data_IF_245822800079
#
_entry.id   IF_245822800079
#
_cell.length_a   1.000
_cell.length_b   1.000
_cell.length_c   1.000
_cell.angle_alpha   90.00
_cell.angle_beta   90.00
_cell.angle_gamma   90.00
#
_symmetry.space_group_name_H-M   'P 1'
#
loop_
_entity.id
_entity.type
_entity.pdbx_description
1 polymer ?
#
# COMPACT_ATOMS: atom_id res chain seq x y z
N UNK A 1 -21.05 -39.11 7.18
CA UNK A 1 -21.08 -37.95 7.24
C UNK A 1 -19.23 -37.47 7.41
N UNK A 2 -18.34 -38.07 6.38
CA UNK A 2 -16.92 -37.69 7.22
C UNK A 2 -16.65 -35.96 7.02
N UNK A 3 -16.52 -35.38 7.98
CA UNK A 3 -15.44 -34.05 7.87
C UNK A 3 -14.65 -34.09 7.44
N UNK A 4 -14.24 -33.22 6.31
CA UNK A 4 -13.07 -32.56 5.74
C UNK A 4 -12.35 -31.49 6.99
N UNK A 5 -11.86 -32.38 7.55
CA UNK A 5 -11.02 -30.99 8.47
C UNK A 5 -9.60 -30.35 7.39
N UNK A 6 -9.68 -29.49 7.04
CA UNK A 6 -8.71 -28.86 6.23
C UNK A 6 -7.25 -28.76 6.76
N UNK A 7 -5.98 -29.66 7.13
CA UNK A 7 -4.73 -28.85 8.04
C UNK A 7 -4.62 -27.81 7.27
N UNK A 8 -3.71 -27.22 8.19
CA UNK A 8 -2.66 -25.95 8.21
C UNK A 8 -2.22 -25.74 7.27
N UNK A 9 -1.69 -26.73 6.78
CA UNK A 9 -0.67 -27.22 5.40
C UNK A 9 -1.19 -26.83 3.75
N UNK A 10 -2.51 -27.30 4.22
CA UNK A 10 -3.86 -27.47 3.07
C UNK A 10 -4.19 -26.40 2.70
N UNK A 11 -4.29 -25.32 3.79
CA UNK A 11 -4.84 -23.35 3.62
C UNK A 11 -3.06 -23.09 3.19
N UNK A 12 -2.36 -22.93 3.29
CA UNK A 12 -1.17 -22.46 2.62
C UNK A 12 -0.89 -22.87 1.33
N UNK A 13 -1.28 -24.22 1.29
CA UNK A 13 -1.31 -24.45 -0.32
C UNK A 13 -2.15 -23.72 -1.51
N UNK A 14 -3.39 -23.58 -0.58
CA UNK A 14 -4.05 -23.00 -1.29
C UNK A 14 -4.16 -21.25 -1.44
N UNK A 15 -3.47 -20.96 -0.50
CA UNK A 15 -2.93 -19.57 -0.73
C UNK A 15 -1.72 -19.51 -1.65
N UNK A 16 -1.26 -20.38 -2.09
CA UNK A 16 0.06 -20.48 -2.73
C UNK A 16 -0.21 -20.65 -4.26
N UNK A 17 -1.11 -21.37 -4.47
CA UNK A 17 -1.79 -21.70 -5.92
C UNK A 17 -2.94 -21.34 -6.69
N UNK A 18 -3.03 -20.10 -5.65
CA UNK A 18 -4.20 -19.37 -6.09
C UNK A 18 -4.02 -18.14 -7.01
N UNK A 19 -3.52 -18.29 -8.16
CA UNK A 19 -2.91 -16.62 -8.90
C UNK A 19 -4.45 -15.74 -8.36
N UNK A 20 -4.08 -14.70 -7.60
CA UNK A 20 -4.89 -14.03 -7.10
C UNK A 20 -5.42 -13.25 -8.53
N UNK A 21 -6.72 -13.52 -8.97
CA UNK A 21 -6.97 -13.07 -10.38
C UNK A 21 -7.66 -12.07 -9.57
N UNK A 22 -7.42 -10.80 -9.26
CA UNK A 22 -7.96 -9.58 -9.06
C UNK A 22 -8.59 -9.29 -10.18
N UNK A 23 -9.82 -8.99 -9.79
CA UNK A 23 -11.04 -8.54 -10.67
C UNK A 23 -10.31 -7.27 -11.61
N UNK A 24 -10.78 -7.36 -12.87
CA UNK A 24 -10.13 -6.47 -13.71
C UNK A 24 -10.36 -4.90 -13.45
N UNK A 25 -11.16 -4.67 -12.37
CA UNK A 25 -11.61 -3.39 -11.58
C UNK A 25 -10.75 -2.97 -10.57
N UNK A 26 -9.32 -3.88 -10.39
CA UNK A 26 -8.33 -3.60 -9.46
C UNK A 26 -7.01 -3.59 -10.40
N UNK A 27 -7.19 -3.60 -11.54
CA UNK A 27 -5.49 -3.58 -12.73
C UNK A 27 -6.58 -2.60 -13.58
N UNK A 28 -5.50 -1.46 -14.01
CA UNK A 28 -5.51 -0.81 -14.99
C UNK A 28 -6.79 0.09 -15.40
N UNK A 29 -7.02 0.86 -15.52
CA UNK A 29 -8.22 2.34 -15.18
C UNK A 29 -8.08 3.59 -16.00
N UNK A 30 -8.67 4.18 -15.98
CA UNK A 30 -8.40 6.04 -15.92
C UNK A 30 -8.55 5.80 -13.94
N UNK A 31 -8.76 7.18 -13.71
CA UNK A 31 -8.93 8.03 -12.54
C UNK A 31 -10.27 7.84 -11.83
N UNK A 32 -10.98 8.29 -12.99
CA UNK A 32 -12.65 8.39 -13.20
C UNK A 32 -13.38 6.84 -13.21
N UNK A 33 -12.85 5.98 -13.87
CA UNK A 33 -13.39 4.30 -13.68
C UNK A 33 -13.10 3.94 -12.66
N UNK A 34 -12.19 4.27 -11.77
CA UNK A 34 -11.98 4.09 -10.45
C UNK A 34 -13.09 4.88 -9.47
N UNK A 35 -13.04 5.91 -9.80
CA UNK A 35 -13.63 6.28 -8.67
C UNK A 35 -15.03 6.07 -8.86
N UNK A 36 -15.57 5.66 -9.91
CA UNK A 36 -17.06 5.34 -10.39
C UNK A 36 -16.99 4.11 -9.73
N UNK A 37 -15.90 3.17 -10.03
CA UNK A 37 -15.82 2.38 -8.93
C UNK A 37 -16.08 2.01 -7.94
N UNK A 38 -15.07 2.67 -7.00
CA UNK A 38 -14.88 3.08 -6.04
C UNK A 38 -17.00 3.03 -5.11
N UNK A 39 -17.42 4.54 -6.17
CA UNK A 39 -19.16 4.52 -5.30
C UNK A 39 -19.86 3.27 -5.53
N UNK A 40 -19.48 2.01 -5.87
CA UNK A 40 -20.28 0.96 -6.32
C UNK A 40 -19.56 -0.11 -5.03
N UNK A 41 -18.84 -0.32 -5.06
CA UNK A 41 -17.79 -1.31 -4.47
C UNK A 41 -17.01 -0.79 -3.14
N UNK A 42 -16.86 -0.51 -2.26
CA UNK A 42 -16.22 0.17 -0.90
C UNK A 42 -14.86 -0.85 -1.01
N UNK A 43 -14.91 -2.26 -1.26
CA UNK A 43 -13.23 -2.73 -1.27
C UNK A 43 -12.36 -2.04 -1.97
N UNK A 44 -12.63 -1.49 -2.97
CA UNK A 44 -11.89 -0.32 -3.61
C UNK A 44 -11.11 0.36 -2.69
N UNK A 45 -11.40 1.01 -1.73
CA UNK A 45 -10.75 1.73 -0.55
C UNK A 45 -9.43 1.65 -0.13
N UNK A 46 -9.23 -0.13 -0.26
CA UNK A 46 -8.01 -0.54 -0.18
C UNK A 46 -6.93 -0.31 -0.96
N UNK A 47 -7.12 0.26 -2.47
CA UNK A 47 -6.97 0.89 -3.89
C UNK A 47 -6.78 2.10 -4.03
N UNK A 48 -7.64 3.34 -2.98
CA UNK A 48 -7.36 4.45 -3.51
C UNK A 48 -6.08 5.15 -2.75
N UNK A 49 -6.21 6.47 -3.22
CA UNK A 49 -4.43 7.32 -2.55
C UNK A 49 -4.95 7.89 -1.24
N UNK A 50 -3.90 7.76 -0.27
CA UNK A 50 -4.37 8.59 1.24
C UNK A 50 -4.62 10.01 0.52
N UNK A 51 -5.65 10.46 1.58
CA UNK A 51 -6.37 12.01 1.57
C UNK A 51 -4.53 12.80 1.63
N UNK A 52 -3.66 12.59 1.63
CA UNK A 52 -2.51 13.19 2.08
C UNK A 52 -1.45 12.54 1.92
N UNK A 53 0.15 12.68 1.69
CA UNK A 53 1.15 12.21 1.86
C UNK A 53 1.62 11.83 3.27
N UNK A 54 1.10 12.49 4.62
CA UNK A 54 1.53 12.59 5.84
C UNK A 54 0.42 12.62 6.56
N UNK A 55 -0.07 11.71 7.51
CA UNK A 55 -1.45 11.63 8.68
C UNK A 55 -0.86 11.46 9.45
N UNK A 56 -1.66 11.61 10.73
CA UNK A 56 -0.90 11.56 12.02
C UNK A 56 -2.57 12.05 12.88
N UNK A 57 -3.14 10.79 13.38
CA UNK A 57 -4.41 11.71 14.44
C UNK A 57 -4.53 10.50 15.36
N UNK A 58 -5.20 10.24 16.11
CA UNK A 58 -5.72 9.63 17.33
C UNK A 58 -6.90 8.63 16.91
N UNK A 59 -6.93 7.47 17.06
CA UNK A 59 -7.71 6.30 16.55
C UNK A 59 -9.06 6.04 17.93
N UNK A 60 -10.36 6.34 16.78
CA UNK A 60 -11.37 5.51 18.23
C UNK A 60 -11.35 3.83 17.71
N UNK A 61 -11.76 3.55 19.28
CA UNK A 61 -12.08 1.70 18.95
C UNK A 61 -13.28 1.91 18.46
N UNK A 62 -13.97 1.18 17.66
CA UNK A 62 -14.96 0.83 16.96
C UNK A 62 -15.91 -0.33 17.65
N UNK A 63 -14.98 -1.42 18.31
CA UNK A 63 -15.71 -2.55 18.60
C UNK A 63 -14.78 -3.02 19.70
N UNK A 64 -15.47 -3.93 20.84
CA UNK A 64 -13.92 -4.01 21.65
C UNK A 64 -13.49 -3.57 22.80
N UNK A 65 -12.47 -3.72 23.42
CA UNK A 65 -11.80 -2.85 24.21
C UNK A 65 -10.05 -3.08 23.92
N UNK A 66 -9.51 -2.36 24.03
CA UNK A 66 -7.33 -2.87 23.90
C UNK A 66 -7.53 -2.76 25.15
N UNK A 67 -6.62 -4.04 25.16
CA UNK A 67 -6.03 -4.45 26.55
C UNK A 67 -4.94 -3.30 27.21
N UNK A 68 -4.77 -3.68 28.62
CA UNK A 68 -3.75 -1.92 28.48
C UNK A 68 -2.82 -2.50 28.49
N UNK A 69 -2.39 -3.69 28.68
CA UNK A 69 -0.69 -4.15 28.30
C UNK A 69 -0.29 -4.19 27.49
N UNK A 70 -0.90 -4.09 26.18
CA UNK A 70 -0.99 -3.66 24.97
C UNK A 70 -0.22 -2.73 24.81
N UNK A 71 1.57 -2.23 24.43
CA UNK A 71 2.30 -1.31 24.53
C UNK A 71 3.29 -1.49 23.20
N UNK A 72 2.99 -0.51 22.33
CA UNK A 72 4.45 -0.85 21.71
C UNK A 72 4.09 -0.20 19.91
N UNK A 73 4.60 -0.19 18.68
CA UNK A 73 4.37 -0.18 17.85
C UNK A 73 3.69 -0.99 16.62
N UNK A 74 2.83 -1.25 15.67
CA UNK A 74 2.84 -1.93 14.99
C UNK A 74 3.29 -0.81 13.54
N UNK A 75 3.88 -1.45 12.73
CA UNK A 75 4.66 -1.37 11.49
C UNK A 75 4.09 -1.62 10.55
N UNK A 76 3.44 -0.99 9.50
CA UNK A 76 3.28 -1.79 8.23
C UNK A 76 3.51 -0.99 7.00
N UNK A 77 4.06 -1.55 6.09
CA UNK A 77 4.21 -1.50 4.73
C UNK A 77 3.43 -1.51 3.80
N UNK A 78 3.54 -0.63 2.77
CA UNK A 78 2.39 -1.23 1.14
C UNK A 78 2.35 0.05 0.37
N UNK A 79 1.93 -0.39 -0.93
CA UNK A 79 1.75 0.59 -1.51
C UNK A 79 0.35 1.58 -1.41
N UNK A 80 1.00 2.78 -1.97
CA UNK A 80 -0.55 3.55 -1.45
C UNK A 80 -0.67 4.77 -2.31
N UNK A 81 0.30 5.20 -3.29
CA UNK A 81 -0.34 6.26 -3.97
C UNK A 81 -0.23 5.54 -5.50
N UNK A 82 -1.05 5.12 -5.72
CA UNK A 82 -1.97 4.15 -7.12
C UNK A 82 -2.36 5.06 -8.09
N UNK A 83 -2.39 6.44 -8.22
CA UNK A 83 -2.32 7.17 -9.13
C UNK A 83 -1.90 8.89 -8.65
N UNK A 84 -0.51 9.36 -9.76
CA UNK A 84 0.12 10.97 -10.17
C UNK A 84 -0.31 11.33 -11.02
N UNK A 85 -0.41 12.63 -11.33
CA UNK A 85 -0.65 13.68 -12.06
C UNK A 85 -1.59 13.04 -13.72
N UNK A 86 -3.11 12.88 -13.28
CA UNK A 86 -4.12 12.72 -13.29
C UNK A 86 -3.78 11.23 -14.10
N UNK A 87 -2.89 10.21 -13.65
CA UNK A 87 -2.93 8.64 -14.76
C UNK A 87 -2.64 7.55 -13.27
N UNK A 88 -4.04 6.70 -13.42
CA UNK A 88 -4.13 5.48 -12.37
C UNK A 88 -2.84 4.52 -12.92
N UNK A 89 -2.24 4.09 -11.80
CA UNK A 89 -1.14 3.07 -11.89
C UNK A 89 -2.06 2.09 -12.72
N UNK A 90 -1.42 0.90 -13.77
CA UNK A 90 -1.70 0.18 -14.64
C UNK A 90 -1.94 -1.35 -13.45
N UNK A 91 -1.12 -1.61 -12.56
CA UNK A 91 -0.76 -2.53 -11.45
C UNK A 91 -0.61 -1.69 -9.81
N UNK A 92 -1.63 -2.67 -9.05
CA UNK A 92 -1.56 -1.91 -7.61
C UNK A 92 -0.41 -2.26 -6.90
N UNK A 93 0.35 -2.76 -7.57
CA UNK A 93 1.93 -2.92 -6.92
C UNK A 93 2.38 -1.82 -6.97
N UNK A 94 2.47 -0.95 -8.18
CA UNK A 94 3.29 0.07 -8.68
C UNK A 94 3.04 1.39 -7.97
N UNK A 95 2.30 1.33 -6.57
CA UNK A 95 1.99 2.38 -5.57
C UNK A 95 3.14 2.88 -5.16
N UNK A 96 3.23 4.20 -4.57
CA UNK A 96 4.62 4.90 -4.04
C UNK A 96 4.44 4.69 -2.40
N UNK A 97 5.55 3.34 -2.08
CA UNK A 97 5.24 2.93 -0.85
C UNK A 97 4.55 3.57 0.58
N UNK A 98 4.18 3.15 1.44
CA UNK A 98 3.56 4.50 3.15
C UNK A 98 4.34 3.48 3.88
N UNK A 99 4.64 4.23 4.82
CA UNK A 99 4.72 3.90 6.15
C UNK A 99 3.90 3.87 6.71
N UNK A 100 2.97 3.37 7.62
CA UNK A 100 2.22 3.07 8.96
C UNK A 100 2.63 2.42 10.15
N UNK A 101 2.62 3.55 11.06
CA UNK A 101 2.54 3.59 12.72
C UNK A 101 1.22 3.37 13.82
N UNK A 102 1.10 2.55 14.24
CA UNK A 102 -0.25 2.18 15.28
C UNK A 102 0.90 2.26 16.36
N UNK A 103 0.73 3.05 17.17
CA UNK A 103 1.30 3.19 18.64
C UNK A 103 0.04 3.14 19.61
N UNK A 104 0.24 2.03 20.47
CA UNK A 104 -0.27 1.82 21.39
C UNK A 104 0.09 2.24 22.85
N UNK A 105 -0.19 2.93 23.55
CA UNK A 105 0.49 3.36 24.81
C UNK A 105 -0.71 3.08 26.24
N UNK A 106 -2.03 1.66 26.04
CA UNK A 106 -2.09 1.52 27.09
C UNK A 106 -3.84 2.09 28.09
N UNK A 107 -4.07 3.29 26.82
CA UNK A 107 -4.66 4.24 26.81
C UNK A 107 -5.61 4.02 25.57
N UNK A 108 -5.00 4.20 24.43
CA UNK A 108 -5.52 4.55 22.84
C UNK A 108 -4.58 4.22 21.99
N UNK A 109 -4.90 4.80 20.88
CA UNK A 109 -4.04 4.43 19.27
C UNK A 109 -4.09 5.35 18.88
N UNK A 110 -2.70 5.70 18.53
CA UNK A 110 -2.42 6.88 17.58
C UNK A 110 -2.09 5.96 16.24
N UNK A 111 -2.44 6.56 15.54
CA UNK A 111 -2.09 6.28 13.95
C UNK A 111 -1.10 7.14 13.41
N UNK A 112 0.09 7.01 12.25
CA UNK A 112 0.83 7.65 11.77
C UNK A 112 1.02 6.86 10.41
N UNK A 113 1.00 7.84 8.94
CA UNK A 113 1.17 7.00 7.83
C UNK A 113 2.18 7.87 7.33
N UNK A 114 2.75 8.33 6.55
CA UNK A 114 4.08 8.80 5.54
C UNK A 114 4.48 8.09 4.34
N UNK A 115 4.23 8.41 2.45
CA UNK A 115 4.73 8.12 1.60
C UNK A 115 6.04 8.84 1.30
N UNK A 116 6.58 7.57 1.30
CA UNK A 116 8.24 7.51 1.27
C UNK A 116 8.44 8.57 0.29
N UNK A 117 9.98 9.06 0.93
CA UNK A 117 10.49 10.02 0.27
C UNK A 117 11.47 10.00 -0.74
N UNK A 118 11.46 8.97 -1.87
CA UNK A 118 12.27 8.20 -2.95
C UNK A 118 12.89 9.41 -3.98
N UNK A 119 14.06 8.85 -3.93
CA UNK A 119 14.67 9.64 -5.94
C UNK A 119 13.92 9.86 -6.86
N UNK A 120 13.06 8.29 -7.05
CA UNK A 120 12.18 8.38 -8.04
C UNK A 120 10.94 9.62 -7.87
N UNK A 121 10.57 9.13 -6.32
CA UNK A 121 9.11 9.69 -6.58
C UNK A 121 9.30 12.17 -6.38
N UNK A 122 10.74 12.24 -5.75
CA UNK A 122 11.15 13.69 -5.90
C UNK A 122 11.09 13.98 -7.58
N UNK A 123 11.62 13.37 -8.60
CA UNK A 123 12.07 13.80 -10.06
C UNK A 123 10.64 13.41 -10.37
N UNK A 124 9.98 12.85 -10.17
CA UNK A 124 8.37 12.90 -10.76
C UNK A 124 7.60 13.58 -9.99
N UNK A 125 7.69 14.06 -9.34
CA UNK A 125 7.25 15.37 -8.62
C UNK A 125 7.75 16.82 -9.42
N UNK A 126 8.59 17.00 -9.29
CA UNK A 126 9.58 17.81 -9.96
C UNK A 126 9.79 18.33 -11.36
N UNK A 127 8.64 16.79 -12.41
CA UNK A 127 8.54 17.00 -13.91
C UNK A 127 7.36 17.38 -13.80
N UNK A 128 6.32 17.19 -12.99
CA UNK A 128 5.24 17.00 -13.13
C UNK A 128 4.28 15.76 -13.75
N UNK A 129 5.30 14.84 -14.25
CA UNK A 129 4.87 13.71 -14.60
C UNK A 129 5.49 12.38 -14.42
N UNK A 130 4.90 11.28 -14.72
CA UNK A 130 5.68 9.95 -14.25
C UNK A 130 6.70 9.84 -15.38
N UNK A 131 8.07 9.45 -14.73
CA UNK A 131 9.77 9.01 -15.61
C UNK A 131 9.89 8.21 -15.55
N UNK A 132 9.40 6.62 -15.25
CA UNK A 132 10.24 5.52 -14.72
C UNK A 132 8.82 4.24 -15.33
N UNK A 133 9.44 3.80 -15.80
CA UNK A 133 8.46 2.44 -15.74
C UNK A 133 7.91 2.11 -14.10
N UNK A 134 7.36 0.97 -13.71
CA UNK A 134 6.88 0.45 -13.16
C UNK A 134 6.84 -1.07 -13.50
N UNK A 135 6.33 -2.50 -12.04
CA UNK A 135 5.87 -3.85 -12.40
C UNK A 135 5.29 -4.15 -13.92
N UNK A 136 3.54 -2.97 -13.79
CA UNK A 136 2.64 -3.08 -14.67
C UNK A 136 2.41 -1.67 -15.33
N UNK A 137 2.88 -0.48 -15.21
CA UNK A 137 2.63 0.53 -15.57
C UNK A 137 4.12 1.14 -16.45
N UNK A 138 3.70 1.82 -17.54
CA UNK A 138 4.61 1.84 -18.24
C UNK A 138 4.64 3.26 -18.99
N UNK A 139 4.85 5.15 -18.40
CA UNK A 139 4.88 5.91 -19.45
C UNK A 139 5.07 5.84 -20.63
N UNK A 140 4.37 7.14 -21.06
CA UNK A 140 4.55 7.12 -22.96
C UNK A 140 5.72 7.81 -23.02
N UNK A 141 6.63 8.44 -22.56
CA UNK A 141 7.77 8.90 -22.84
C UNK A 141 9.19 8.97 -21.33
N UNK A 142 9.48 7.34 -21.28
CA UNK A 142 9.75 7.19 -20.25
C UNK A 142 11.53 7.69 -19.98
N UNK A 143 11.99 8.27 -18.75
CA UNK A 143 13.23 8.44 -19.24
C UNK A 143 14.04 7.11 -19.01
N UNK A 144 15.91 6.97 -19.33
CA UNK A 144 16.35 6.58 -19.08
C UNK A 144 16.78 5.70 -17.61
N UNK A 145 16.81 4.56 -17.18
CA UNK A 145 16.92 3.55 -15.93
C UNK A 145 18.36 4.10 -16.04
N UNK A 146 19.16 4.82 -14.77
CA UNK A 146 20.47 5.08 -15.19
C UNK A 146 20.56 3.68 -13.02
N UNK A 147 19.74 3.67 -12.55
CA UNK A 147 20.30 3.20 -11.48
C UNK A 147 18.98 2.55 -10.67
N UNK A 148 19.07 1.35 -10.36
CA UNK A 148 17.67 1.19 -8.69
C UNK A 148 17.24 1.64 -8.82
N UNK A 149 17.72 3.00 -7.85
CA UNK A 149 16.73 4.15 -7.71
C UNK A 149 15.65 5.14 -8.07
N UNK A 150 16.25 4.93 -10.06
CA UNK A 150 15.24 5.21 -10.96
C UNK A 150 13.55 4.52 -10.95
N UNK A 151 13.59 3.24 -9.95
CA UNK A 151 12.55 2.37 -10.19
C UNK A 151 12.27 1.83 -8.28
N UNK A 152 12.69 2.61 -7.76
CA UNK A 152 12.48 1.98 -6.51
C UNK A 152 11.20 2.54 -5.69
N UNK A 153 10.46 1.36 -5.39
CA UNK A 153 9.36 1.77 -5.12
C UNK A 153 9.18 0.85 -3.55
N UNK A 154 9.56 1.13 -2.44
CA UNK A 154 10.07 0.51 -1.35
C UNK A 154 8.84 0.37 -0.34
N UNK A 155 8.08 -0.62 -0.88
CA UNK A 155 6.11 -0.62 -0.56
C UNK A 155 5.79 -2.54 -0.17
N UNK A 156 6.93 -3.44 -0.14
CA UNK A 156 6.73 -4.76 0.20
C UNK A 156 6.31 -4.98 1.93
N UNK A 157 7.70 -4.02 2.60
CA UNK A 157 8.37 -4.86 3.82
C UNK A 157 8.78 -4.01 4.52
N UNK A 158 8.72 -4.01 5.47
CA UNK A 158 9.39 -3.40 6.77
C UNK A 158 10.33 -3.73 8.09
N UNK A 159 11.38 -3.47 8.31
CA UNK A 159 12.05 -3.79 9.16
C UNK A 159 12.47 -2.82 10.31
N UNK A 160 11.89 -2.90 11.58
CA UNK A 160 12.55 -2.50 12.73
C UNK A 160 13.84 -2.84 13.35
N UNK A 161 14.92 -2.02 13.46
CA UNK A 161 16.21 -2.95 13.50
C UNK A 161 16.71 -1.22 14.20
N UNK A 162 17.64 -0.92 15.21
CA UNK A 162 18.51 -0.03 16.16
C UNK A 162 17.89 0.88 15.82
N UNK A 163 16.22 1.20 16.33
CA UNK A 163 15.56 2.36 16.66
C UNK A 163 15.08 3.21 15.24
N UNK A 164 15.49 2.29 14.59
CA UNK A 164 15.11 2.49 12.48
C UNK A 164 14.18 1.63 12.14
N UNK A 165 13.34 2.32 11.44
CA UNK A 165 12.49 1.30 10.14
C UNK A 165 13.09 1.34 9.27
N UNK A 166 13.55 0.25 8.85
CA UNK A 166 13.74 -0.03 7.07
C UNK A 166 12.75 -0.52 6.41
N UNK A 167 12.40 0.48 4.88
CA UNK A 167 11.45 0.00 4.21
C UNK A 167 12.48 0.00 2.47
#
# INVERSE_FOLDING_TARGET
>A
MNGFALSRRDAIRFLASTPLVLPARLQAGTAEEFAEGLACDPRLLAFANPHAPEVAAPLRTVAGRLPAELTGTLWRNGPAEHERFGHRYGHWFDGDGMVQAFTFDGEGVTHRGRILDTPKRRRETQAGRRLFPAFGTVPSDPDPILGPDDMNEPNTAELGRGGRVLA
#
